data_IF_404881410729
#
_entry.id   IF_404881410729
#
_cell.length_a   1.000
_cell.length_b   1.000
_cell.length_c   1.000
_cell.angle_alpha   90.00
_cell.angle_beta   90.00
_cell.angle_gamma   90.00
#
_symmetry.space_group_name_H-M   'P 1'
#
loop_
_entity.id
_entity.type
_entity.pdbx_description
1 polymer ?
#
# COMPACT_ATOMS: atom_id res chain seq x y z
N UNK A 1 16.02 -5.28 -4.14
CA UNK A 1 16.70 -4.34 -2.75
C UNK A 1 17.85 -4.79 -2.71
N UNK A 2 18.29 -6.41 -2.77
CA UNK A 2 19.62 -6.88 -2.52
C UNK A 2 20.33 -7.10 -3.34
N UNK A 3 19.89 -6.85 -5.17
CA UNK A 3 21.06 -6.63 -5.85
C UNK A 3 21.74 -5.64 -6.42
N UNK A 4 20.25 -4.55 -6.13
CA UNK A 4 20.86 -2.84 -5.83
C UNK A 4 22.09 -2.78 -4.78
N UNK A 5 21.82 -3.52 -3.70
CA UNK A 5 23.26 -3.09 -2.33
C UNK A 5 24.53 -3.28 -3.34
N UNK A 6 24.30 -4.75 -4.17
CA UNK A 6 25.47 -5.34 -4.97
C UNK A 6 26.05 -4.31 -5.91
N UNK A 7 24.85 -3.97 -6.51
CA UNK A 7 25.68 -2.83 -7.60
C UNK A 7 26.09 -1.82 -7.29
N UNK A 8 25.98 -1.16 -6.32
CA UNK A 8 26.44 0.33 -5.25
C UNK A 8 27.57 0.38 -6.09
N UNK A 9 28.82 -0.54 -5.92
CA UNK A 9 30.01 -0.63 -6.33
C UNK A 9 30.43 0.27 -7.90
N UNK A 10 29.68 -0.24 -8.16
CA UNK A 10 29.73 -0.23 -9.95
C UNK A 10 28.79 0.88 -10.32
N UNK A 11 28.17 1.46 -9.55
CA UNK A 11 27.04 2.56 -10.16
C UNK A 11 26.19 2.52 -11.29
N UNK A 12 25.97 1.19 -11.08
CA UNK A 12 24.75 0.65 -12.11
C UNK A 12 23.64 0.95 -10.87
N UNK A 13 22.69 1.32 -11.83
CA UNK A 13 21.10 1.88 -11.11
C UNK A 13 19.87 0.89 -11.33
N UNK A 14 19.60 0.13 -10.81
CA UNK A 14 18.30 -0.75 -11.24
C UNK A 14 17.06 0.59 -10.90
N UNK A 15 15.62 -0.31 -11.07
CA UNK A 15 14.50 0.47 -10.97
C UNK A 15 13.52 -0.90 -10.90
N UNK A 16 13.11 -0.58 -10.29
CA UNK A 16 11.92 -1.69 -10.19
C UNK A 16 10.67 -0.85 -10.33
N UNK A 17 9.49 -1.50 -11.20
CA UNK A 17 8.14 -0.56 -11.68
C UNK A 17 6.99 -1.69 -11.43
N UNK A 18 6.44 -1.29 -9.96
CA UNK A 18 5.16 -1.35 -9.51
C UNK A 18 3.97 -1.15 -10.16
N UNK A 19 3.71 -1.82 -11.55
CA UNK A 19 2.63 -1.29 -12.51
C UNK A 19 1.08 -1.27 -11.77
N UNK A 20 0.30 -0.56 -11.97
CA UNK A 20 -0.88 -0.65 -11.77
C UNK A 20 -2.01 -1.60 -12.39
N UNK A 21 -3.00 -1.79 -11.85
CA UNK A 21 -4.20 -2.20 -13.33
C UNK A 21 -4.43 -0.93 -14.47
N UNK A 22 -3.84 -1.71 -15.48
CA UNK A 22 -3.78 -0.69 -16.69
C UNK A 22 -4.47 -1.24 -17.89
N UNK A 23 -5.26 -0.10 -18.39
CA UNK A 23 -5.96 -0.44 -19.62
C UNK A 23 -4.83 -1.17 -20.91
N UNK A 24 -5.10 -2.51 -20.58
CA UNK A 24 -4.44 -2.85 -22.11
C UNK A 24 -5.14 -3.80 -22.36
N UNK A 25 -5.32 -4.47 -23.46
CA UNK A 25 -6.42 -5.56 -24.77
C UNK A 25 -5.77 -6.88 -24.07
N UNK A 26 -4.60 -7.18 -23.12
CA UNK A 26 -4.23 -8.30 -22.41
C UNK A 26 -5.00 -8.41 -20.98
N UNK A 27 -5.57 -7.03 -20.16
CA UNK A 27 -5.84 -7.39 -19.54
C UNK A 27 -7.29 -8.12 -19.54
N UNK A 28 -8.11 -7.51 -20.64
CA UNK A 28 -9.62 -7.80 -21.12
C UNK A 28 -9.52 -9.24 -21.64
N UNK A 29 -8.59 -9.96 -22.16
CA UNK A 29 -8.48 -11.31 -21.81
C UNK A 29 -8.44 -12.01 -20.48
N UNK A 30 -7.30 -11.41 -19.87
CA UNK A 30 -6.83 -12.44 -18.72
C UNK A 30 -8.57 -12.16 -17.70
N UNK A 31 -9.16 -10.68 -17.84
CA UNK A 31 -10.23 -10.68 -16.96
C UNK A 31 -11.46 -11.67 -17.24
N UNK A 32 -11.30 -12.59 -18.17
CA UNK A 32 -12.53 -13.25 -18.69
C UNK A 32 -12.11 -14.89 -17.66
N UNK A 33 -10.95 -15.19 -17.72
CA UNK A 33 -10.52 -16.12 -16.98
C UNK A 33 -10.09 -16.09 -15.32
N UNK A 34 -10.27 -14.93 -14.75
CA UNK A 34 -9.94 -14.77 -13.48
C UNK A 34 -11.07 -14.96 -12.87
N UNK A 35 -11.26 -15.40 -11.20
CA UNK A 35 -12.05 -15.71 -10.27
C UNK A 35 -12.77 -14.34 -9.76
N UNK A 36 -14.27 -14.75 -9.61
CA UNK A 36 -15.11 -13.89 -9.83
C UNK A 36 -14.60 -13.04 -8.14
N UNK A 37 -13.78 -13.02 -7.40
CA UNK A 37 -13.03 -12.45 -6.01
C UNK A 37 -12.35 -11.78 -6.17
N UNK A 38 -11.29 -12.36 -7.10
CA UNK A 38 -10.72 -11.26 -7.82
C UNK A 38 -11.20 -9.96 -8.74
N UNK A 39 -11.98 -10.20 -9.80
CA UNK A 39 -12.81 -9.63 -10.31
C UNK A 39 -13.36 -8.32 -9.51
N UNK A 40 -14.01 -8.60 -8.29
CA UNK A 40 -14.08 -7.44 -7.35
C UNK A 40 -13.31 -6.91 -6.11
N UNK A 41 -12.06 -7.14 -6.22
CA UNK A 41 -10.88 -6.61 -5.81
C UNK A 41 -10.28 -5.55 -6.85
N UNK A 42 -10.01 -6.25 -7.93
CA UNK A 42 -10.19 -5.14 -9.33
C UNK A 42 -10.70 -3.59 -9.43
N UNK A 43 -12.00 -3.99 -9.83
CA UNK A 43 -13.09 -3.32 -9.67
C UNK A 43 -12.63 -2.33 -8.15
N UNK A 44 -12.74 -2.36 -7.05
CA UNK A 44 -12.76 -2.00 -5.96
C UNK A 44 -11.17 -0.67 -5.91
N UNK A 45 -10.37 -1.02 -6.39
CA UNK A 45 -8.97 -0.77 -6.30
C UNK A 45 -8.97 0.98 -6.85
N UNK A 46 -9.68 0.81 -8.09
CA UNK A 46 -10.12 2.13 -8.71
C UNK A 46 -9.76 2.22 -9.96
N UNK A 47 -9.79 3.52 -10.35
CA UNK A 47 -9.99 3.74 -11.93
C UNK A 47 -8.52 3.57 -12.43
N UNK A 48 -8.95 2.79 -13.59
CA UNK A 48 -7.82 2.16 -14.49
C UNK A 48 -6.95 3.38 -14.95
N UNK A 49 -5.42 3.35 -14.66
CA UNK A 49 -4.35 4.30 -15.62
C UNK A 49 -4.59 4.02 -16.86
N UNK A 50 -4.10 4.73 -17.85
CA UNK A 50 -4.04 4.81 -19.38
C UNK A 50 -1.89 4.31 -19.03
N UNK A 51 -2.07 3.25 -20.21
CA UNK A 51 -0.97 3.07 -20.31
C UNK A 51 0.25 3.92 -21.11
N UNK A 52 0.04 4.91 -21.66
CA UNK A 52 0.52 5.88 -22.41
C UNK A 52 1.08 6.99 -20.47
N UNK A 53 0.21 6.97 -19.59
CA UNK A 53 0.32 7.78 -18.40
C UNK A 53 1.43 7.20 -17.46
N UNK A 54 1.34 5.84 -17.51
CA UNK A 54 2.61 4.72 -17.03
C UNK A 54 3.27 4.73 -17.60
N UNK A 55 3.66 4.54 -19.01
CA UNK A 55 4.83 4.60 -19.34
C UNK A 55 6.06 5.87 -18.98
N UNK A 56 5.32 7.03 -19.23
CA UNK A 56 5.58 8.59 -18.75
C UNK A 56 6.26 8.26 -17.78
N UNK A 57 5.21 8.02 -16.26
CA UNK A 57 5.85 7.65 -15.41
C UNK A 57 6.83 7.36 -14.87
N UNK A 58 7.20 5.97 -15.66
CA UNK A 58 8.03 5.15 -15.59
C UNK A 58 9.55 5.41 -15.92
N UNK A 59 9.42 6.14 -17.38
CA UNK A 59 10.51 7.25 -17.42
C UNK A 59 11.24 7.65 -16.95
N UNK A 60 10.25 8.56 -16.43
CA UNK A 60 10.68 9.49 -15.67
C UNK A 60 10.93 9.20 -14.12
N UNK A 61 10.60 8.32 -13.61
CA UNK A 61 10.99 7.38 -12.68
C UNK A 61 13.02 7.13 -12.84
N UNK A 62 12.51 6.00 -13.70
CA UNK A 62 14.28 5.82 -14.62
C UNK A 62 14.87 6.85 -15.00
N UNK A 63 14.76 7.68 -15.43
CA UNK A 63 15.59 9.03 -16.06
C UNK A 63 15.91 9.86 -14.20
N UNK A 64 15.05 10.01 -13.21
CA UNK A 64 15.46 10.23 -11.67
C UNK A 64 15.96 9.20 -11.20
N UNK A 65 16.89 7.65 -11.60
CA UNK A 65 17.36 6.97 -11.30
C UNK A 65 16.34 6.22 -9.84
N UNK A 66 15.53 6.71 -9.92
CA UNK A 66 14.48 5.77 -8.35
C UNK A 66 14.54 3.76 -8.76
N UNK A 67 15.11 3.50 -7.76
CA UNK A 67 15.13 2.21 -6.60
C UNK A 67 13.62 1.99 -7.61
N UNK A 68 12.54 2.42 -6.33
CA UNK A 68 11.12 2.12 -6.41
C UNK A 68 10.37 3.14 -6.96
N UNK A 69 9.44 2.90 -8.53
CA UNK A 69 8.45 3.41 -8.84
C UNK A 69 7.32 3.07 -9.23
N UNK A 70 6.49 3.57 -8.21
CA UNK A 70 5.41 3.63 -7.94
C UNK A 70 4.25 4.12 -8.75
N UNK A 71 3.41 3.91 -9.55
CA UNK A 71 2.45 4.78 -10.46
C UNK A 71 1.09 5.08 -9.37
N UNK A 72 0.80 4.54 -8.79
CA UNK A 72 -0.53 5.01 -8.08
C UNK A 72 -0.09 5.34 -6.46
N UNK A 73 -0.67 6.10 -6.11
CA UNK A 73 -1.11 6.60 -4.72
C UNK A 73 -0.58 6.18 -3.51
N UNK A 74 -2.23 4.84 -4.02
CA UNK A 74 -2.05 3.96 -3.22
C UNK A 74 -1.05 2.95 -3.05
N UNK A 75 0.00 3.13 -4.19
CA UNK A 75 1.01 2.32 -4.07
C UNK A 75 2.37 2.87 -3.23
N UNK A 76 2.27 4.03 -3.38
CA UNK A 76 3.08 4.83 -3.11
C UNK A 76 3.14 4.97 -1.10
N UNK A 77 2.13 5.35 -0.79
CA UNK A 77 1.78 4.71 0.25
C UNK A 77 1.73 3.58 0.69
N UNK A 78 1.81 2.53 0.50
CA UNK A 78 2.03 1.12 0.80
C UNK A 78 3.81 0.85 0.61
N UNK A 79 4.42 1.54 0.33
CA UNK A 79 5.84 1.58 -0.30
C UNK A 79 6.85 2.16 1.03
N UNK A 80 5.95 3.41 1.22
CA UNK A 80 6.29 4.12 2.22
C UNK A 80 6.27 3.37 3.69
N UNK A 81 4.97 2.73 3.76
CA UNK A 81 4.26 1.56 4.91
C UNK A 81 5.56 0.68 5.02
N UNK A 82 5.93 0.37 4.02
CA UNK A 82 7.08 -1.31 4.28
C UNK A 82 8.64 -1.03 3.75
N UNK A 83 8.15 0.31 3.69
CA UNK A 83 10.17 0.67 3.07
C UNK A 83 11.21 0.78 4.20
N UNK A 84 10.96 0.09 5.44
CA UNK A 84 11.74 -1.10 6.36
C UNK A 84 13.47 -0.54 5.88
N UNK A 85 14.08 -1.60 5.86
CA UNK A 85 15.78 -1.18 5.59
C UNK A 85 15.79 -1.09 4.46
N UNK A 86 14.80 -0.42 3.15
CA UNK A 86 15.06 -0.50 1.66
C UNK A 86 16.40 0.57 1.67
N UNK A 87 17.43 0.59 0.45
CA UNK A 87 18.34 1.01 -0.21
C UNK A 87 17.68 2.65 -0.30
N UNK A 88 18.11 3.18 0.52
CA UNK A 88 17.29 4.93 0.47
C UNK A 88 18.95 5.72 -0.02
N UNK A 89 18.41 6.32 -1.51
CA UNK A 89 19.43 6.93 -2.24
C UNK A 89 19.71 8.39 -1.42
N UNK A 90 18.71 8.84 -0.24
CA UNK A 90 18.94 9.97 0.22
C UNK A 90 18.25 10.46 1.64
N UNK A 91 19.18 10.78 2.50
CA UNK A 91 18.99 11.09 3.63
C UNK A 91 17.61 11.94 3.95
N UNK A 92 16.77 12.78 3.60
CA UNK A 92 15.92 13.02 3.31
C UNK A 92 14.55 12.53 3.33
N UNK A 93 14.99 11.51 1.94
CA UNK A 93 13.83 10.27 1.79
C UNK A 93 13.73 9.63 2.44
N UNK A 94 14.88 8.91 3.20
CA UNK A 94 14.84 7.83 4.36
C UNK A 94 13.75 9.04 5.46
N UNK A 95 14.13 9.86 6.03
CA UNK A 95 13.44 10.77 7.21
C UNK A 95 11.96 10.74 6.58
N UNK A 96 11.57 11.24 5.41
CA UNK A 96 10.42 11.50 4.95
C UNK A 96 9.63 9.89 4.85
N UNK A 97 10.03 9.00 4.81
CA UNK A 97 9.62 7.25 4.90
C UNK A 97 9.06 7.12 6.60
N UNK A 98 10.29 7.61 7.99
CA UNK A 98 10.38 6.68 8.42
C UNK A 98 8.96 7.95 9.31
N UNK A 99 8.94 9.07 9.07
CA UNK A 99 7.73 9.85 9.59
C UNK A 99 6.51 9.66 8.91
N UNK A 100 6.71 8.89 7.53
CA UNK A 100 5.12 8.98 7.03
C UNK A 100 4.92 7.49 7.18
N UNK A 101 5.82 6.32 7.29
CA UNK A 101 5.16 5.15 8.14
C UNK A 101 4.87 5.35 9.09
N UNK A 102 5.31 6.26 10.29
CA UNK A 102 4.55 6.46 11.63
C UNK A 102 3.74 7.29 11.51
N UNK A 103 3.52 8.20 10.64
CA UNK A 103 1.95 8.58 10.37
C UNK A 103 0.63 7.21 10.18
N UNK A 104 1.23 6.74 8.83
CA UNK A 104 0.12 5.90 8.61
C UNK A 104 -0.21 4.70 9.21
N UNK A 105 1.28 4.87 10.28
CA UNK A 105 0.37 3.51 11.05
C UNK A 105 -0.26 4.13 12.47
N UNK A 106 -0.40 5.39 12.56
CA UNK A 106 -1.19 6.52 13.68
C UNK A 106 -2.49 6.22 12.96
N UNK A 107 -2.50 6.55 11.63
CA UNK A 107 -3.89 6.68 10.98
C UNK A 107 -4.85 5.40 10.89
N UNK A 108 -3.73 4.02 10.76
CA UNK A 108 -4.62 2.58 10.86
C UNK A 108 -4.76 2.17 12.04
N UNK A 109 -4.70 2.95 13.28
CA UNK A 109 -4.97 2.26 14.68
C UNK A 109 -5.79 3.61 15.39
N UNK A 110 -5.96 4.56 14.61
CA UNK A 110 -6.88 5.74 15.69
C UNK A 110 -8.22 4.66 15.16
N UNK A 111 -8.97 4.48 14.16
CA UNK A 111 -9.83 4.35 14.46
C UNK A 111 -10.54 2.71 14.60
N UNK A 112 -9.43 1.88 14.82
CA UNK A 112 -9.70 0.67 15.54
C UNK A 112 -9.50 0.76 16.67
N UNK A 113 -9.21 1.64 17.55
CA UNK A 113 -8.97 1.96 18.67
C UNK A 113 -10.56 2.50 19.30
N UNK A 114 -11.04 3.36 18.65
CA UNK A 114 -12.58 3.95 18.17
C UNK A 114 -13.27 3.14 18.63
N UNK A 115 -13.16 2.10 17.19
CA UNK A 115 -14.23 0.97 17.11
C UNK A 115 -13.92 0.08 18.71
N UNK A 116 -12.69 -0.36 18.89
CA UNK A 116 -12.36 -1.46 20.12
C UNK A 116 -13.12 -1.05 21.25
N UNK A 117 -13.06 0.10 21.73
CA UNK A 117 -13.65 0.57 22.58
C UNK A 117 -15.20 0.45 22.65
N UNK A 118 -15.76 0.95 21.64
CA UNK A 118 -17.01 0.77 21.62
C UNK A 118 -18.05 -0.61 21.73
N UNK A 119 -17.00 -1.59 21.14
CA UNK A 119 -17.31 -3.27 21.22
C UNK A 119 -16.96 -3.36 22.62
N UNK A 120 -16.17 -2.95 23.45
CA UNK A 120 -15.49 -3.19 24.92
C UNK A 120 -16.78 -2.40 26.20
N UNK A 121 -17.22 -1.23 25.50
CA UNK A 121 -18.59 -1.00 26.26
C UNK A 121 -19.57 -1.54 26.07
N UNK A 122 -19.99 -2.52 24.97
CA UNK A 122 -21.28 -2.57 24.83
C UNK A 122 -21.00 -4.19 25.35
N UNK A 123 -19.93 -4.35 24.99
CA UNK A 123 -20.05 -5.94 25.95
C UNK A 123 -20.20 -5.92 27.85
N UNK A 124 -19.74 -5.37 28.34
CA UNK A 124 -20.15 -4.38 29.68
C UNK A 124 -21.51 -4.11 29.94
N UNK A 125 -22.17 -3.64 29.16
CA UNK A 125 -23.46 -3.21 28.71
C UNK A 125 -23.83 -4.62 28.99
N UNK A 126 -24.21 -5.01 28.09
CA UNK A 126 -24.77 -6.52 27.83
C UNK A 126 -24.41 -7.58 28.88
N UNK A 127 -23.38 -7.78 29.29
CA UNK A 127 -23.19 -8.36 30.90
C UNK A 127 -23.95 -7.57 31.54
N UNK A 128 -23.72 -6.69 31.85
CA UNK A 128 -24.52 -6.16 33.38
C UNK A 128 -25.70 -6.09 33.42
N UNK A 129 -26.72 -6.08 32.06
CA UNK A 129 -28.12 -6.69 31.88
C UNK A 129 -28.27 -8.15 32.06
N UNK A 130 -27.76 -9.00 31.56
CA UNK A 130 -27.45 -9.96 31.94
C UNK A 130 -27.24 -10.50 34.00
N UNK A 131 -26.64 -9.97 34.07
CA UNK A 131 -26.76 -10.14 35.62
C UNK A 131 -27.66 -9.87 36.62
N UNK A 132 -28.10 -8.60 35.69
CA UNK A 132 -29.72 -8.20 36.62
C UNK A 132 -30.94 -8.80 36.18
N UNK A 133 -31.21 -9.65 35.08
CA UNK A 133 -32.02 -10.41 34.87
C UNK A 133 -32.17 -11.95 35.67
N UNK A 134 -30.79 -12.50 35.78
CA UNK A 134 -30.58 -13.42 36.32
C UNK A 134 -30.73 -13.71 38.04
N UNK A 135 -30.62 -12.20 38.41
CA UNK A 135 -30.43 -11.87 40.26
C UNK A 135 -32.01 -11.83 40.52
N UNK A 136 -33.21 -11.66 39.56
CA UNK A 136 -34.68 -11.36 39.97
C UNK A 136 -35.27 -12.93 39.93
#
# INVERSE_FOLDING_TARGET
>A
EAMQMELISDNIHMSLIHAPETDTPGRAIDFKTRPELSKIIVRSTGNMMKPVDVATIALDGIKAGKLDIHLSFLGCLMSVATAGCSPQRSFLMAFAEVIGAGFVRLVAILPKWLVQDDRELQCQKEKRLLNLTYFE
#
